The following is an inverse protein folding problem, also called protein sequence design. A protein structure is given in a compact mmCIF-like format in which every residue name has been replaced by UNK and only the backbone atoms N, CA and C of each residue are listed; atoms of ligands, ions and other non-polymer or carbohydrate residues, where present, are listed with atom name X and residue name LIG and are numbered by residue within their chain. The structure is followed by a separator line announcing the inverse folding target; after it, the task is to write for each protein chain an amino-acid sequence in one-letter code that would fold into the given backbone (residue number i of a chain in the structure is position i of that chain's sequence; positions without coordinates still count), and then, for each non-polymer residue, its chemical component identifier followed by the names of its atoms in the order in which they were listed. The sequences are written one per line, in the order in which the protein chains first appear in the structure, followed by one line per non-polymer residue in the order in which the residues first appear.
data_IF_687660721316
#
_entry.id   IF_687660721316
#
_cell.length_a   1.000
_cell.length_b   1.000
_cell.length_c   1.000
_cell.angle_alpha   90.00
_cell.angle_beta   90.00
_cell.angle_gamma   90.00
#
_symmetry.space_group_name_H-M   'P 1'
#
loop_
_entity.id
_entity.type
_entity.pdbx_description
1 polymer ?
#
# COMPACT_ATOMS: atom_id res chain seq x y z
N UNK A 1 -1.59 -1.74 -0.42
CA UNK A 1 -1.68 -1.37 -1.42
C UNK A 1 -2.97 -1.71 -2.17
N UNK A 2 -3.67 -0.89 -2.60
CA UNK A 2 -5.04 -1.36 -3.62
C UNK A 2 -4.31 -1.97 -5.05
N UNK A 3 -5.06 -2.82 -5.59
CA UNK A 3 -4.83 -3.08 -6.79
C UNK A 3 -5.17 -2.00 -8.21
N UNK A 4 -4.59 -1.19 -8.93
CA UNK A 4 -4.88 -0.99 -10.19
C UNK A 4 -4.18 -1.37 -10.97
N UNK A 5 -3.83 -0.69 -11.84
CA UNK A 5 -2.90 -1.42 -12.99
C UNK A 5 -2.04 -2.45 -12.94
N UNK A 6 -1.95 -3.37 -13.61
CA UNK A 6 -1.16 -4.46 -13.00
C UNK A 6 0.28 -4.15 -13.63
N UNK A 7 1.05 -3.04 -14.76
CA UNK A 7 2.10 -2.98 -15.22
C UNK A 7 2.53 -2.13 -13.95
N UNK A 8 1.70 -0.79 -13.60
CA UNK A 8 2.17 -0.01 -12.42
C UNK A 8 2.34 -0.42 -10.88
N UNK A 9 1.40 -1.41 -10.44
CA UNK A 9 1.80 -2.45 -9.38
C UNK A 9 3.15 -3.19 -9.88
N UNK A 10 3.58 -3.67 -10.57
CA UNK A 10 4.78 -3.71 -10.36
C UNK A 10 5.96 -2.98 -10.31
N UNK A 11 5.72 -1.84 -10.95
CA UNK A 11 6.93 -0.44 -10.38
C UNK A 11 6.80 -0.33 -9.24
N UNK A 12 5.54 -0.57 -9.02
CA UNK A 12 5.09 -0.25 -7.72
C UNK A 12 5.69 -1.33 -6.28
N UNK A 13 5.61 -2.70 -6.28
CA UNK A 13 6.49 -3.78 -5.93
C UNK A 13 8.20 -3.40 -5.65
N UNK A 14 8.62 -3.10 -6.94
CA UNK A 14 10.02 -3.36 -7.22
C UNK A 14 10.38 -1.78 -6.48
N UNK A 15 9.79 -0.98 -6.34
CA UNK A 15 10.05 0.73 -5.54
C UNK A 15 10.06 0.05 -4.14
N UNK A 16 9.00 -0.16 -3.95
CA UNK A 16 8.56 -0.44 -2.50
C UNK A 16 9.61 -1.53 -1.77
N UNK A 17 10.13 -2.42 -2.33
CA UNK A 17 11.09 -3.07 -2.09
C UNK A 17 12.12 -2.66 -1.92
N UNK A 18 12.99 -1.78 -2.97
CA UNK A 18 14.07 -0.99 -2.92
C UNK A 18 13.89 0.55 -1.70
N UNK A 19 12.78 1.03 -1.51
CA UNK A 19 12.48 1.89 -0.57
C UNK A 19 12.27 1.21 1.35
N UNK A 20 12.48 -0.92 1.08
CA UNK A 20 12.75 -0.66 2.92
C UNK A 20 11.33 -1.58 3.37
N UNK A 21 10.46 -1.60 2.45
CA UNK A 21 9.09 -2.04 3.16
C UNK A 21 9.19 -3.55 3.45
N UNK A 22 8.61 -3.60 4.92
CA UNK A 22 8.72 -5.31 5.50
C UNK A 22 7.91 -6.11 4.79
N UNK A 23 6.64 -5.44 4.02
CA UNK A 23 5.44 -6.33 3.78
C UNK A 23 4.54 -5.54 2.87
N UNK A 24 3.89 -6.31 1.98
CA UNK A 24 3.70 -5.66 0.77
C UNK A 24 2.34 -6.58 0.45
N UNK A 25 0.87 -5.59 0.87
CA UNK A 25 -0.53 -6.66 0.60
C UNK A 25 -1.24 -6.04 -0.45
N UNK A 26 -1.47 -6.96 -1.74
CA UNK A 26 -2.20 -6.26 -2.83
C UNK A 26 -3.56 -6.60 -2.36
N UNK A 27 -4.81 -4.64 -2.04
CA UNK A 27 -5.97 -4.98 -1.87
C UNK A 27 -6.96 -4.98 -2.88
N UNK A 28 -7.98 -5.70 -3.42
CA UNK A 28 -9.44 -5.42 -3.83
C UNK A 28 -10.14 -4.44 -3.49
N UNK A 29 -10.34 -3.34 -3.95
CA UNK A 29 -11.73 -2.48 -3.25
C UNK A 29 -12.54 -2.08 -4.44
N UNK A 30 -13.65 -1.72 -4.39
CA UNK A 30 -14.73 -2.08 -5.05
C UNK A 30 -14.76 -0.86 -6.58
N UNK A 31 -13.27 -0.18 -6.76
CA UNK A 31 -12.79 0.94 -7.56
C UNK A 31 -11.65 0.43 -8.17
N UNK A 32 -11.47 -1.15 -7.82
CA UNK A 32 -10.28 -1.63 -8.45
C UNK A 32 -10.47 -2.39 -9.59
N UNK A 33 -9.69 -2.27 -10.38
CA UNK A 33 -9.74 -2.56 -11.97
C UNK A 33 -9.40 -3.73 -12.42
N UNK A 34 -9.09 -4.35 -11.22
CA UNK A 34 -8.21 -6.27 -11.10
C UNK A 34 -9.30 -6.57 -10.03
N UNK A 35 -9.86 -7.63 -9.94
CA UNK A 35 -10.40 -8.69 -8.90
C UNK A 35 -9.93 -9.67 -8.80
N UNK A 36 -9.03 -10.22 -9.50
CA UNK A 36 -8.13 -11.61 -9.44
C UNK A 36 -6.62 -11.27 -10.31
N UNK A 37 -5.97 -12.35 -9.20
CA UNK A 37 -4.34 -12.69 -10.32
C UNK A 37 -4.07 -14.08 -10.52
N UNK A 38 -3.55 -14.51 -10.89
CA UNK A 38 -3.12 -15.74 -11.86
C UNK A 38 -1.98 -15.75 -10.79
N UNK A 39 -1.28 -17.15 -10.78
CA UNK A 39 -0.55 -17.44 -9.73
C UNK A 39 1.03 -17.52 -10.67
N UNK A 40 0.74 -16.84 -12.00
CA UNK A 40 1.83 -16.58 -13.07
C UNK A 40 1.96 -15.28 -12.49
N UNK A 41 1.02 -14.54 -12.34
CA UNK A 41 1.42 -12.76 -12.00
C UNK A 41 1.97 -12.99 -10.39
N UNK A 42 1.85 -14.09 -9.44
CA UNK A 42 1.93 -13.85 -8.18
C UNK A 42 3.28 -14.06 -7.90
N UNK A 43 3.71 -15.29 -8.71
CA UNK A 43 5.52 -15.53 -8.70
C UNK A 43 6.29 -14.62 -10.08
N UNK A 44 5.17 -13.79 -10.42
CA UNK A 44 5.96 -12.66 -11.30
C UNK A 44 6.64 -11.94 -10.46
N UNK A 45 5.84 -11.57 -9.62
CA UNK A 45 5.72 -10.66 -8.41
C UNK A 45 6.72 -11.02 -6.85
N UNK A 46 7.16 -11.63 -6.31
CA UNK A 46 7.97 -12.30 -6.11
C UNK A 46 9.40 -12.49 -6.95
N UNK A 47 9.49 -13.00 -8.06
CA UNK A 47 10.69 -12.40 -8.32
C UNK A 47 11.44 -11.10 -9.07
N UNK A 48 10.36 -10.10 -9.05
CA UNK A 48 10.50 -8.28 -8.95
C UNK A 48 10.89 -8.49 -7.39
N UNK A 49 10.44 -8.83 -6.86
CA UNK A 49 11.14 -8.81 -5.53
C UNK A 49 12.72 -8.97 -4.90
N UNK A 50 12.92 -10.05 -5.43
CA UNK A 50 13.91 -11.00 -5.51
C UNK A 50 14.88 -9.93 -6.08
N UNK A 51 14.57 -9.26 -7.15
CA UNK A 51 15.37 -8.50 -7.71
C UNK A 51 16.09 -7.47 -7.48
N UNK A 52 14.65 -6.84 -6.88
CA UNK A 52 14.77 -5.59 -6.88
C UNK A 52 15.97 -5.78 -5.39
N UNK A 53 15.73 -6.25 -4.27
CA UNK A 53 16.68 -6.83 -3.28
C UNK A 53 18.20 -6.86 -3.41
N UNK A 54 17.90 -7.53 -4.30
CA UNK A 54 19.80 -7.96 -4.89
C UNK A 54 20.21 -6.80 -5.43
N UNK A 55 19.73 -6.12 -6.13
CA UNK A 55 19.83 -4.42 -6.85
C UNK A 55 20.34 -3.62 -5.76
N UNK A 56 19.48 -3.63 -4.68
CA UNK A 56 19.92 -2.26 -3.96
C UNK A 56 20.34 -3.09 -2.62
N UNK A 57 20.88 -3.82 -3.16
CA UNK A 57 21.60 -4.58 -1.13
C UNK A 57 21.00 -4.61 -0.23
N UNK A 58 19.65 -4.93 -0.06
CA UNK A 58 19.18 -5.00 1.39
C UNK A 58 19.26 -6.93 2.16
N UNK A 59 19.81 -7.11 3.25
CA UNK A 59 19.55 -7.90 3.51
C UNK A 59 18.30 -9.06 3.87
N UNK A 60 17.11 -8.14 4.19
CA UNK A 60 15.75 -8.89 4.30
C UNK A 60 14.72 -8.48 3.04
N UNK A 61 13.83 -9.36 2.67
CA UNK A 61 13.12 -9.71 1.79
C UNK A 61 11.77 -9.18 2.45
N UNK A 62 11.29 -8.67 1.69
CA UNK A 62 9.78 -8.02 1.91
C UNK A 62 8.63 -9.21 1.89
N UNK A 63 7.62 -9.42 2.30
CA UNK A 63 6.98 -10.26 1.94
C UNK A 63 5.56 -9.96 1.25
N UNK A 64 5.09 -10.91 0.44
CA UNK A 64 4.09 -10.74 -0.38
C UNK A 64 2.86 -11.10 -0.19
N UNK A 65 2.07 -10.67 0.31
CA UNK A 65 0.95 -11.36 0.45
C UNK A 65 -0.06 -11.56 -0.68
N UNK A 66 -1.04 -12.65 -0.73
CA UNK A 66 -1.83 -12.83 -1.74
C UNK A 66 -3.01 -11.87 -1.84
N UNK A 67 -3.41 -11.03 -2.73
CA UNK A 67 -4.88 -9.97 -2.97
C UNK A 67 -5.56 -10.25 -1.91
N UNK A 68 -6.44 -9.52 -0.89
CA UNK A 68 -7.35 -9.96 0.14
C UNK A 68 -8.50 -8.82 -0.41
N UNK A 69 -10.28 -8.98 0.01
CA UNK A 69 -10.74 -8.13 -0.03
C UNK A 69 -10.78 -7.26 0.62
N UNK A 70 -10.86 -5.67 0.26
CA UNK A 70 -10.26 -4.66 1.58
C UNK A 70 -11.34 -4.87 3.42
N UNK A 71 -12.42 -5.62 3.38
CA UNK A 71 -13.02 -6.15 4.28
C UNK A 71 -11.77 -6.71 4.80
N UNK A 72 -11.62 -7.77 4.68
CA UNK A 72 -10.70 -8.91 5.32
C UNK A 72 -9.54 -8.40 5.64
N UNK A 73 -8.94 -7.23 4.67
CA UNK A 73 -7.65 -6.11 4.78
C UNK A 73 -7.79 -5.68 6.46
N UNK A 74 -9.07 -4.84 6.61
CA UNK A 74 -9.40 -4.33 7.60
C UNK A 74 -9.18 -5.04 9.11
N UNK A 75 -10.22 -6.28 8.72
CA UNK A 75 -10.38 -6.99 9.75
C UNK A 75 -9.30 -7.84 10.26
N UNK A 76 -8.36 -8.32 9.24
CA UNK A 76 -7.77 -9.27 9.66
C UNK A 76 -5.78 -8.96 9.38
N UNK A 77 -5.75 -7.80 8.65
CA UNK A 77 -4.32 -7.50 8.54
C UNK A 77 -4.22 -6.30 9.50
N UNK A 78 -5.31 -5.66 9.91
CA UNK A 78 -5.22 -4.41 10.36
C UNK A 78 -4.46 -4.27 11.80
N UNK A 79 -4.89 -5.55 13.12
CA UNK A 79 -4.74 -5.92 14.13
C UNK A 79 -3.23 -5.89 14.43
N UNK A 80 -2.51 -6.61 13.07
CA UNK A 80 -0.92 -6.68 13.45
C UNK A 80 -0.02 -5.21 13.92
N UNK A 81 -0.81 -4.62 13.41
CA UNK A 81 0.16 -3.12 13.59
C UNK A 81 -0.34 -1.98 14.40
N UNK A 82 0.29 -1.45 14.88
CA UNK A 82 0.13 -0.12 16.05
C UNK A 82 -0.62 1.00 15.52
N UNK A 83 0.02 1.25 14.32
CA UNK A 83 -0.37 2.54 13.64
C UNK A 83 -0.50 2.11 12.58
N UNK A 84 -1.96 2.27 12.13
CA UNK A 84 -2.47 2.41 10.51
C UNK A 84 -3.48 3.12 10.18
N UNK A 85 -2.43 4.21 8.45
CA UNK A 85 -2.65 4.73 8.07
C UNK A 85 -3.48 4.77 7.13
N UNK A 86 -4.29 5.66 6.31
CA UNK A 86 -4.61 6.21 4.87
C UNK A 86 -4.80 7.15 4.09
N UNK A 87 -3.81 6.85 3.25
CA UNK A 87 -3.59 8.05 2.43
C UNK A 87 -5.23 8.64 1.87
N UNK A 88 -5.66 10.08 2.01
CA UNK A 88 -6.41 10.68 1.28
C UNK A 88 -6.22 11.84 1.61
N UNK A 89 -6.90 12.29 -0.33
CA UNK A 89 -6.39 14.12 0.13
C UNK A 89 -6.81 14.96 0.89
N UNK A 90 -8.06 14.72 1.14
CA UNK A 90 -8.54 15.93 2.63
C UNK A 90 -8.70 15.94 4.09
N UNK A 91 -7.40 14.37 4.09
CA UNK A 91 -7.17 14.41 5.32
C UNK A 91 -6.48 15.58 5.99
N UNK A 92 -6.87 15.94 7.53
CA UNK A 92 -6.41 16.78 8.27
C UNK A 92 -4.76 16.70 8.68
N UNK A 93 -4.55 15.18 9.38
CA UNK A 93 -3.29 15.10 9.88
C UNK A 93 -2.24 15.10 8.31
N UNK A 94 -0.95 15.43 8.31
CA UNK A 94 -0.12 15.33 7.59
C UNK A 94 0.57 13.89 8.16
N UNK A 95 1.16 13.28 6.74
CA UNK A 95 1.75 11.58 6.91
C UNK A 95 3.25 12.12 7.46
N UNK A 96 3.86 13.34 7.62
CA UNK A 96 5.11 13.80 8.11
C UNK A 96 4.92 13.44 9.66
N UNK A 97 3.70 13.41 10.31
CA UNK A 97 3.87 12.94 11.52
C UNK A 97 3.69 11.73 12.16
N UNK A 98 4.25 10.88 10.93
CA UNK A 98 4.20 9.27 11.48
C UNK A 98 5.63 9.22 11.07
N UNK A 99 6.70 9.85 10.55
CA UNK A 99 7.81 9.28 9.77
C UNK A 99 8.63 8.54 10.90
N UNK A 100 8.91 7.88 10.60
CA UNK A 100 10.09 7.05 11.29
C UNK A 100 9.23 5.62 12.13
N UNK A 101 7.87 6.24 11.94
CA UNK A 101 6.98 5.05 12.45
C UNK A 101 7.14 3.59 11.87
N UNK A 102 6.53 2.57 13.08
CA UNK A 102 6.32 1.35 12.23
C UNK A 102 4.92 1.02 12.24
N UNK A 103 4.51 1.10 11.01
CA UNK A 103 3.11 1.28 10.65
C UNK A 103 2.46 0.71 8.93
N UNK A 104 1.49 0.51 9.34
CA UNK A 104 0.84 -0.02 7.74
C UNK A 104 0.20 1.26 7.05
N UNK A 105 0.26 1.58 5.52
CA UNK A 105 -0.10 2.84 5.20
C UNK A 105 -1.21 1.62 3.59
N UNK A 106 -2.05 2.16 3.70
CA UNK A 106 -3.34 2.04 2.57
C UNK A 106 -3.21 2.67 1.61
N UNK A 107 -3.12 2.68 0.24
CA UNK A 107 -2.83 3.40 -0.51
C UNK A 107 -3.75 2.83 -1.84
N UNK A 108 -5.40 3.98 -1.77
CA UNK A 108 -6.11 3.67 -2.55
C UNK A 108 -6.13 3.40 -4.28
N UNK A 109 -6.88 3.14 -4.94
CA UNK A 109 -6.67 2.76 -6.70
C UNK A 109 -6.83 4.27 -6.77
N UNK A 110 -6.62 4.37 -8.25
CA UNK A 110 -6.83 5.97 -8.97
C UNK A 110 -8.40 6.46 -8.62
N UNK A 111 -9.81 5.96 -8.36
CA UNK A 111 -10.64 6.46 -8.51
C UNK A 111 -10.93 6.44 -6.93
N UNK A 112 -9.77 6.37 -5.98
CA UNK A 112 -10.13 6.71 -4.44
C UNK A 112 -10.99 5.36 -4.06
N UNK A 113 -10.85 6.02 -2.41
CA UNK A 113 -12.32 4.96 -2.10
C UNK A 113 -13.37 5.68 -2.32
N UNK A 114 -14.65 4.43 -2.35
CA UNK A 114 -15.98 5.04 -2.36
C UNK A 114 -16.14 5.79 -0.26
N UNK A 115 -17.53 6.44 -0.17
CA UNK A 115 -17.13 6.86 1.13
C UNK A 115 -18.23 5.71 1.72
N UNK A 116 -18.78 4.85 1.70
CA UNK A 116 -18.79 3.85 2.44
C UNK A 116 -17.20 2.77 2.79
N UNK A 117 -16.35 2.88 1.62
CA UNK A 117 -15.48 1.93 2.17
C UNK A 117 -14.30 2.76 2.80
N UNK A 118 -14.24 4.38 2.24
CA UNK A 118 -13.62 5.13 3.80
C UNK A 118 -14.18 5.24 4.91
N UNK A 119 -15.63 4.80 5.26
CA UNK A 119 -15.58 4.70 6.51
C UNK A 119 -15.51 3.52 7.30
N UNK A 120 -15.90 2.86 6.53
CA UNK A 120 -15.05 1.12 7.26
C UNK A 120 -13.81 1.10 7.35
N UNK A 121 -13.11 1.75 6.68
CA UNK A 121 -11.68 1.72 6.96
C UNK A 121 -11.37 2.91 8.28
N UNK A 122 -11.55 3.71 8.16
CA UNK A 122 -11.84 4.77 9.59
C UNK A 122 -12.27 3.97 10.96
N UNK A 123 -13.50 3.47 10.45
CA UNK A 123 -13.99 2.73 11.48
C UNK A 123 -13.25 1.45 11.86
N UNK A 124 -12.26 0.59 10.92
CA UNK A 124 -11.45 -0.21 11.53
C UNK A 124 -10.14 0.43 11.89
N UNK A 125 -10.14 1.54 12.58
CA UNK A 125 -9.07 2.37 13.03
C UNK A 125 -8.05 3.05 12.22
N UNK A 126 -7.70 3.17 10.96
CA UNK A 126 -6.95 3.45 10.01
C UNK A 126 -7.37 5.00 10.57
N UNK A 127 -6.29 5.78 10.43
CA UNK A 127 -5.70 7.37 10.03
C UNK A 127 -5.75 7.97 9.18
N UNK A 128 -6.94 8.73 8.86
CA UNK A 128 -6.77 9.74 7.22
C UNK A 128 -4.97 10.31 7.19
N UNK A 129 -4.43 10.50 6.65
CA UNK A 129 -3.30 11.29 6.17
C UNK A 129 -2.83 12.14 4.96
N UNK A 130 -2.87 13.16 4.95
CA UNK A 130 -2.29 14.01 3.14
C UNK A 130 -0.92 13.82 3.39
N UNK A 131 -0.73 13.11 2.16
CA UNK A 131 0.93 13.13 1.56
C UNK A 131 1.18 14.41 0.78
N UNK A 132 0.07 15.42 1.19
CA UNK A 132 0.69 16.67 0.36
C UNK A 132 -0.58 17.14 -0.52
N UNK A 133 -0.49 18.67 -1.14
CA UNK A 133 -1.27 19.61 -1.74
C UNK A 133 -1.90 18.85 -3.18
N UNK A 134 -1.25 17.93 -4.12
CA UNK A 134 -1.53 17.50 -5.07
C UNK A 134 -2.27 16.15 -4.75
N UNK A 135 -2.69 16.07 -5.66
CA UNK A 135 -3.30 14.43 -6.28
C UNK A 135 -2.35 13.77 -7.18
N UNK A 136 -1.80 12.54 -6.13
CA UNK A 136 -1.33 11.89 -6.30
C UNK A 136 -1.83 10.34 -7.36
N UNK A 137 -0.97 10.23 -8.32
CA UNK A 137 -1.44 8.44 -8.90
C UNK A 137 -1.17 7.63 -7.62
N UNK A 138 -1.95 6.47 -7.92
CA UNK A 138 -1.30 5.60 -6.39
C UNK A 138 -0.27 5.17 -6.46
N UNK A 139 0.45 4.59 -7.93
CA UNK A 139 2.35 4.13 -7.42
C UNK A 139 2.82 5.45 -6.97
N UNK A 140 2.52 6.66 -7.44
CA UNK A 140 3.19 7.87 -6.54
C UNK A 140 3.23 8.00 -5.12
N UNK A 141 2.06 7.95 -4.86
CA UNK A 141 1.17 7.90 -3.56
C UNK A 141 2.00 7.01 -2.88
N UNK A 142 2.09 5.57 -3.08
CA UNK A 142 3.25 4.39 -2.48
C UNK A 142 4.24 4.84 -2.44
N UNK A 143 5.04 5.30 -3.27
CA UNK A 143 6.24 5.77 -3.19
C UNK A 143 6.94 6.92 -2.36
N UNK A 144 5.95 8.22 -2.34
CA UNK A 144 5.82 9.26 -1.60
C UNK A 144 5.80 8.54 -0.11
N UNK A 145 4.12 8.03 0.32
CA UNK A 145 4.52 7.36 2.00
C UNK A 145 5.54 6.82 2.50
N UNK A 146 6.30 5.68 1.42
CA UNK A 146 7.01 5.05 1.74
C UNK A 146 8.06 5.51 2.43
N UNK A 147 8.60 6.60 1.77
CA UNK A 147 10.03 7.34 1.76
C UNK A 147 9.44 8.09 2.99
N UNK A 148 8.73 8.56 3.28
CA UNK A 148 8.28 9.27 4.14
C UNK A 148 8.53 8.91 5.52
N UNK A 149 7.90 7.41 5.64
CA UNK A 149 7.38 6.45 6.78
C UNK A 149 8.81 6.19 7.15
N UNK A 150 9.66 5.32 5.97
CA UNK A 150 10.88 4.89 6.50
C UNK A 150 12.16 5.92 6.94
N UNK A 151 11.95 7.23 6.56
CA UNK A 151 12.82 8.36 7.04
C UNK A 151 12.71 8.91 8.63
#
# INVERSE_FOLDING_TARGET
MCLFDLKDLDDAIRCASELGVSSICPVISSRSNIRSITEARFARWEAIILEAVKQCDRMTTPTIHRPVSLDTFIGEASPLWGTRLVAHKEAHHSILEYRGSDCCILIGPEGGFSSGELRAITEGGFIPVSLGNTILRSTTAALCAISILGL
#
